data_IF_128991372180
#
_entry.id   IF_128991372180
#
_cell.length_a   1.000
_cell.length_b   1.000
_cell.length_c   1.000
_cell.angle_alpha   90.00
_cell.angle_beta   90.00
_cell.angle_gamma   90.00
#
_symmetry.space_group_name_H-M   'P 1'
#
loop_
_entity.id
_entity.type
_entity.pdbx_description
1 polymer ?
#
# COMPACT_ATOMS: atom_id res chain seq x y z
N UNK A 1 -1.52 -13.40 -3.48
CA UNK A 1 -1.26 -12.41 -2.73
C UNK A 1 -1.59 -11.21 -3.79
N UNK A 2 -2.81 -10.73 -3.29
CA UNK A 2 -3.61 -9.49 -3.75
C UNK A 2 -3.67 -8.68 -2.92
N UNK A 3 -3.39 -7.03 -2.79
CA UNK A 3 -3.31 -6.02 -2.43
C UNK A 3 -4.09 -4.89 -3.47
N UNK A 4 -5.33 -4.34 -2.93
CA UNK A 4 -6.07 -3.50 -4.11
C UNK A 4 -5.28 -1.70 -3.69
N UNK A 5 -5.08 -1.43 -4.68
CA UNK A 5 -4.05 -0.21 -4.96
C UNK A 5 -5.47 1.45 -5.03
N UNK A 6 -4.55 2.07 -4.05
CA UNK A 6 -5.59 3.75 -3.70
C UNK A 6 -7.21 3.22 -3.61
N UNK A 7 -7.72 2.27 -2.88
CA UNK A 7 -8.83 1.73 -2.43
C UNK A 7 -10.21 3.30 -2.72
N UNK A 8 -9.57 4.16 -1.96
CA UNK A 8 -10.71 5.38 -2.14
C UNK A 8 -10.32 6.31 -2.61
N UNK A 9 -9.53 6.30 -3.59
CA UNK A 9 -9.50 6.91 -5.30
C UNK A 9 -10.55 7.52 -5.75
N UNK A 10 -10.97 9.09 -6.16
CA UNK A 10 -12.10 9.44 -6.89
C UNK A 10 -12.76 8.03 -8.25
N UNK A 11 -13.60 7.67 -8.09
CA UNK A 11 -13.99 5.99 -8.90
C UNK A 11 -13.29 4.95 -8.66
N UNK A 12 -12.78 4.94 -7.56
CA UNK A 12 -12.30 3.57 -7.05
C UNK A 12 -12.96 3.44 -5.73
N UNK A 13 -12.99 1.83 -5.49
CA UNK A 13 -14.06 1.65 -4.82
C UNK A 13 -13.50 0.14 -4.11
N UNK A 14 -13.26 -0.18 -2.56
CA UNK A 14 -13.07 -1.00 -2.01
C UNK A 14 -13.44 -1.96 -2.13
N UNK A 15 -12.96 -3.03 -2.59
CA UNK A 15 -13.35 -4.49 -2.82
C UNK A 15 -13.48 -5.13 -1.45
N UNK A 16 -15.05 -6.53 -1.23
CA UNK A 16 -14.73 -7.45 0.21
C UNK A 16 -13.52 -7.60 0.09
N UNK A 17 -13.60 -6.99 1.74
CA UNK A 17 -12.49 -7.88 2.66
C UNK A 17 -12.08 -9.10 2.71
N UNK A 18 -12.69 -10.36 2.23
CA UNK A 18 -12.19 -11.46 2.13
C UNK A 18 -11.88 -11.99 1.06
N UNK A 19 -11.92 -10.93 -0.04
CA UNK A 19 -10.57 -11.56 -1.32
C UNK A 19 -9.63 -10.39 -1.22
N UNK A 20 -8.69 -10.01 -0.69
CA UNK A 20 -7.91 -9.41 -0.34
C UNK A 20 -7.08 -10.00 1.06
N UNK A 21 -5.89 -9.68 0.45
CA UNK A 21 -4.46 -10.30 1.37
C UNK A 21 -4.40 -8.64 2.43
N UNK A 22 -4.77 -7.43 1.49
CA UNK A 22 -4.21 -6.23 2.58
C UNK A 22 -4.53 -5.21 1.29
N UNK A 23 -4.05 -3.48 1.60
CA UNK A 23 -4.63 -2.76 0.64
C UNK A 23 -3.72 -1.88 0.81
N UNK A 24 -3.57 -0.76 -0.40
CA UNK A 24 -2.32 0.25 -0.57
C UNK A 24 -3.36 1.71 0.79
N UNK A 25 -2.81 1.75 2.03
CA UNK A 25 -3.13 2.47 2.94
C UNK A 25 -2.67 4.32 2.71
N UNK A 26 -1.50 4.05 1.77
CA UNK A 26 -0.74 5.34 1.27
C UNK A 26 -0.33 5.12 0.19
N UNK A 27 -1.08 6.14 -1.06
CA UNK A 27 -0.73 6.71 -2.58
C UNK A 27 -0.23 7.69 -2.36
N UNK A 28 1.53 7.87 -2.95
CA UNK A 28 1.50 9.38 -2.70
C UNK A 28 1.98 10.20 -3.82
N UNK A 29 1.09 9.74 -4.91
CA UNK A 29 0.95 9.92 -6.30
C UNK A 29 0.43 11.57 -6.01
N UNK A 30 0.91 12.93 -5.93
CA UNK A 30 0.61 14.17 -6.40
C UNK A 30 -0.83 14.61 -6.68
N UNK A 31 -1.21 14.02 -7.82
CA UNK A 31 -2.15 14.47 -8.43
C UNK A 31 -3.63 14.00 -8.19
N UNK A 32 -3.78 12.92 -7.40
CA UNK A 32 -4.62 12.39 -6.70
C UNK A 32 -5.14 12.81 -5.80
N UNK A 33 -6.28 12.96 -5.05
CA UNK A 33 -6.27 12.87 -3.74
C UNK A 33 -7.24 11.17 -3.50
N UNK A 34 -6.40 10.57 -2.60
CA UNK A 34 -6.26 9.03 -2.65
C UNK A 34 -7.25 8.45 -1.47
N UNK A 35 -7.97 9.62 -0.40
CA UNK A 35 -8.26 9.46 1.01
C UNK A 35 -7.12 8.46 1.59
N UNK A 36 -6.05 9.07 1.61
CA UNK A 36 -5.22 7.58 2.40
C UNK A 36 -6.22 7.19 3.90
N UNK A 37 -6.22 8.36 4.68
CA UNK A 37 -7.15 8.12 6.33
C UNK A 37 -7.97 7.23 6.10
N UNK A 38 -9.17 7.33 4.96
CA UNK A 38 -10.10 6.34 4.88
C UNK A 38 -9.39 4.66 4.47
N UNK A 39 -8.60 4.77 3.99
CA UNK A 39 -7.64 3.53 3.66
C UNK A 39 -7.19 3.06 4.96
N UNK A 40 -6.44 3.74 5.09
CA UNK A 40 -5.44 3.65 6.78
C UNK A 40 -6.93 2.35 7.81
N UNK A 41 -8.10 3.53 8.03
CA UNK A 41 -9.69 2.92 8.97
C UNK A 41 -9.99 1.50 8.29
N UNK A 42 -10.20 1.41 7.21
CA UNK A 42 -10.60 0.22 6.26
C UNK A 42 -9.66 -0.75 6.71
N UNK A 43 -8.51 -0.82 6.58
CA UNK A 43 -7.60 -2.10 6.89
C UNK A 43 -7.68 -2.23 8.29
N UNK A 44 -7.90 -1.57 9.23
CA UNK A 44 -7.63 -1.49 10.70
C UNK A 44 -8.77 -2.58 10.93
N UNK A 45 -9.78 -1.99 10.61
CA UNK A 45 -11.40 -2.58 10.55
C UNK A 45 -11.38 -4.09 10.02
N UNK A 46 -11.02 -4.34 8.65
CA UNK A 46 -10.80 -5.81 8.85
C UNK A 46 -9.81 -6.42 8.49
N UNK A 47 -8.63 -6.10 9.48
CA UNK A 47 -7.43 -6.76 9.57
C UNK A 47 -6.54 -6.90 8.47
N UNK A 48 -6.70 -5.84 7.71
CA UNK A 48 -6.02 -6.08 6.22
C UNK A 48 -4.69 -5.41 6.06
N UNK A 49 -3.50 -6.20 5.51
CA UNK A 49 -2.26 -5.57 5.39
C UNK A 49 -1.95 -4.70 4.55
N UNK A 50 -0.90 -3.24 5.32
CA UNK A 50 -1.23 -2.11 4.68
C UNK A 50 0.37 -1.94 3.93
N UNK A 51 0.08 -1.31 2.80
CA UNK A 51 1.06 -0.90 1.94
C UNK A 51 1.03 0.53 1.21
N UNK A 52 2.39 1.12 0.92
CA UNK A 52 2.36 2.25 0.71
C UNK A 52 3.04 2.53 -0.92
N UNK A 53 2.72 3.43 -1.79
CA UNK A 53 3.44 3.52 -3.05
C UNK A 53 2.84 4.62 -3.00
N UNK A 54 4.15 5.01 -4.63
CA UNK A 54 4.38 6.35 -5.06
C UNK A 54 3.51 6.47 -6.30
N UNK A 55 3.27 5.23 -6.62
CA UNK A 55 2.28 5.46 -7.95
C UNK A 55 2.96 6.45 -9.11
N UNK A 56 4.09 6.27 -9.47
CA UNK A 56 5.29 6.46 -9.59
C UNK A 56 5.13 6.64 -11.67
N UNK A 57 4.67 7.80 -12.04
CA UNK A 57 4.67 8.40 -13.15
C UNK A 57 5.50 9.62 -13.97
N UNK A 58 6.29 10.08 -13.23
CA UNK A 58 7.14 11.18 -13.29
C UNK A 58 8.03 11.60 -12.35
N UNK A 59 8.86 12.61 -13.00
CA UNK A 59 9.78 12.88 -11.67
C UNK A 59 9.51 13.57 -10.50
N UNK A 60 8.22 14.11 -10.68
CA UNK A 60 8.03 14.47 -9.09
C UNK A 60 7.08 13.45 -8.68
N UNK A 61 6.78 12.41 -8.41
CA UNK A 61 6.23 11.03 -8.11
C UNK A 61 7.68 10.77 -7.23
N UNK A 62 8.92 10.57 -7.54
CA UNK A 62 10.35 10.22 -6.77
C UNK A 62 10.20 9.65 -5.32
N UNK A 63 10.17 8.87 -4.35
CA UNK A 63 10.00 8.53 -3.20
C UNK A 63 9.14 8.81 -2.60
N UNK A 64 7.80 9.12 -2.54
CA UNK A 64 6.74 9.69 -2.49
C UNK A 64 5.77 8.68 -1.90
N UNK A 65 6.06 6.99 -1.17
CA UNK A 65 5.80 6.32 -1.17
C UNK A 65 6.73 4.90 -0.96
N UNK A 66 6.12 4.05 -0.50
CA UNK A 66 7.18 2.61 -0.23
C UNK A 66 6.92 1.90 0.89
N UNK A 67 7.18 1.07 1.52
CA UNK A 67 7.52 -0.02 2.39
C UNK A 67 9.21 -0.23 3.05
N UNK A 68 9.15 -0.29 4.10
CA UNK A 68 10.44 -0.92 5.01
C UNK A 68 10.52 -2.51 5.17
N UNK A 69 11.44 -3.20 5.13
CA UNK A 69 11.02 -4.62 5.30
C UNK A 69 11.90 -4.47 6.30
N UNK A 70 12.27 -6.14 6.92
CA UNK A 70 12.94 -6.38 7.92
C UNK A 70 14.35 -6.78 7.43
N UNK A 71 14.37 -6.67 6.09
CA UNK A 71 15.83 -7.21 4.88
C UNK A 71 15.13 -6.71 4.20
N UNK A 72 16.53 -6.96 2.77
CA UNK A 72 16.22 -6.69 1.47
C UNK A 72 15.86 -8.08 0.89
N UNK A 73 14.58 -8.34 -0.10
CA UNK A 73 14.22 -9.44 -0.73
C UNK A 73 14.68 -9.89 -1.77
N UNK A 74 15.73 -11.00 -2.03
CA UNK A 74 16.41 -11.43 -2.60
C UNK A 74 15.77 -11.23 -4.37
N UNK A 75 14.79 -11.69 -4.31
CA UNK A 75 13.52 -12.20 -5.47
C UNK A 75 12.03 -11.34 -5.05
N UNK A 76 11.08 -11.68 -5.96
CA UNK A 76 10.25 -11.28 -5.65
C UNK A 76 9.66 -12.38 -4.83
N UNK A 77 9.56 -14.14 -4.78
CA UNK A 77 8.84 -14.40 -3.89
C UNK A 77 9.36 -14.44 -2.81
N UNK A 78 10.45 -13.83 -2.05
CA UNK A 78 11.15 -13.64 -1.02
C UNK A 78 10.43 -12.81 -0.30
N UNK A 79 9.64 -11.42 -1.21
CA UNK A 79 9.24 -10.13 -1.06
C UNK A 79 7.69 -10.64 -0.81
N UNK A 80 7.18 -11.44 -1.55
CA UNK A 80 5.63 -11.80 -1.61
C UNK A 80 5.88 -12.33 0.41
N UNK A 81 6.04 -13.61 0.26
CA UNK A 81 7.11 -14.18 1.69
C UNK A 81 6.76 -13.30 2.86
N UNK A 82 7.57 -12.17 2.75
CA UNK A 82 7.83 -10.91 3.54
C UNK A 82 6.70 -10.44 3.74
N UNK A 83 5.47 -9.65 2.74
CA UNK A 83 4.30 -9.29 2.96
C UNK A 83 3.64 -9.98 3.37
N UNK A 84 3.55 -11.51 3.08
CA UNK A 84 2.13 -12.45 3.64
C UNK A 84 2.81 -12.12 5.18
N UNK A 85 3.98 -12.62 5.45
CA UNK A 85 4.38 -12.66 6.92
C UNK A 85 4.58 -11.81 7.89
N UNK A 86 4.42 -10.31 7.03
CA UNK A 86 4.18 -9.03 8.30
C UNK A 86 5.62 -8.65 8.41
N UNK A 87 6.52 -8.58 8.04
CA UNK A 87 7.34 -7.97 7.59
C UNK A 87 7.69 -6.75 7.38
N UNK A 88 6.98 -6.04 7.40
CA UNK A 88 6.62 -4.33 7.54
C UNK A 88 6.90 -3.61 8.24
N UNK A 89 8.27 -2.87 8.52
CA UNK A 89 8.42 -2.16 9.96
C UNK A 89 7.55 -1.08 9.66
N UNK A 90 7.35 -0.55 8.49
CA UNK A 90 7.45 1.02 8.12
C UNK A 90 7.03 1.41 6.94
N UNK A 91 5.76 2.44 7.08
CA UNK A 91 5.37 2.70 5.24
C UNK A 91 5.75 4.28 5.18
N UNK A 92 6.27 4.21 4.41
CA UNK A 92 7.18 5.55 3.70
C UNK A 92 6.15 6.92 3.40
N UNK A 93 5.54 7.60 4.15
CA UNK A 93 4.24 8.57 3.64
C UNK A 93 4.89 10.07 3.40
N UNK A 94 5.59 10.27 2.46
CA UNK A 94 6.48 11.51 2.24
C UNK A 94 5.09 12.58 1.12
N UNK A 95 4.60 13.09 1.76
CA UNK A 95 3.78 14.30 1.09
C UNK A 95 4.75 15.64 0.35
#
# INVERSE_FOLDING_TARGET
MIYQAHPFRAAVFPEKPEYLDGIEVYNGNPRHESHNEKAVEYAKKHNLKMISGSDFHQAGDLARGGIVLTAAPKDSMELAKMLAGGCVVRLIQNS
#
